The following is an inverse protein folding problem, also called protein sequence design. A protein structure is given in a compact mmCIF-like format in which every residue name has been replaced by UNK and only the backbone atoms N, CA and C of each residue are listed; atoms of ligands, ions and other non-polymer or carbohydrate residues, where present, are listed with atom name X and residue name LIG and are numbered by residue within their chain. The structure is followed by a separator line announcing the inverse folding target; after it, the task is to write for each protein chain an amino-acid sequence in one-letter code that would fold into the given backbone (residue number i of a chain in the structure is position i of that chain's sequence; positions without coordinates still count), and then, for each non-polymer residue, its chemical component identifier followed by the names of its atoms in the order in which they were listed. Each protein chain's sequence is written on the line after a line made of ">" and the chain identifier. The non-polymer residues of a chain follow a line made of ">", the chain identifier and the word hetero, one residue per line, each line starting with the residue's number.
data_IF_631906900371
#
_entry.id   IF_631906900371
#
_cell.length_a   1.000
_cell.length_b   1.000
_cell.length_c   1.000
_cell.angle_alpha   90.00
_cell.angle_beta   90.00
_cell.angle_gamma   90.00
#
_symmetry.space_group_name_H-M   'P 1'
#
loop_
_entity.id
_entity.type
_entity.pdbx_description
1 polymer ?
#
# COMPACT_ATOMS: atom_id res chain seq x y z
N UNK A 1 -4.78 -28.28 -26.19
CA UNK A 1 -3.85 -27.83 -26.35
C UNK A 1 -3.13 -27.01 -25.30
N UNK A 2 -2.21 -27.69 -24.54
CA UNK A 2 -1.58 -26.93 -23.66
C UNK A 2 -1.08 -25.61 -23.72
N UNK A 3 -1.20 -24.85 -23.23
CA UNK A 3 -0.18 -23.31 -23.60
C UNK A 3 0.90 -23.60 -24.15
N UNK A 4 1.53 -23.23 -24.51
CA UNK A 4 3.13 -23.57 -25.13
C UNK A 4 3.90 -23.39 -24.04
N UNK A 5 5.22 -23.60 -24.10
CA UNK A 5 6.76 -23.81 -23.09
C UNK A 5 5.92 -22.19 -22.56
N UNK A 6 6.00 -21.97 -21.72
CA UNK A 6 5.33 -20.50 -20.45
C UNK A 6 6.74 -19.73 -20.74
N UNK A 7 6.91 -18.35 -20.67
CA UNK A 7 7.87 -17.50 -20.12
C UNK A 7 8.45 -18.01 -18.66
N UNK A 8 9.57 -18.62 -18.38
CA UNK A 8 9.83 -19.61 -16.92
C UNK A 8 10.64 -18.31 -16.23
N UNK A 9 11.17 -16.91 -16.64
CA UNK A 9 11.39 -15.94 -15.94
C UNK A 9 11.19 -14.71 -16.82
N UNK A 10 10.28 -13.93 -15.87
CA UNK A 10 10.04 -12.44 -16.50
C UNK A 10 10.57 -11.40 -15.44
N UNK A 11 11.00 -10.21 -16.32
CA UNK A 11 11.43 -8.92 -15.54
C UNK A 11 10.55 -7.94 -15.72
N UNK A 12 10.04 -7.76 -14.79
CA UNK A 12 8.77 -6.72 -15.08
C UNK A 12 9.19 -4.96 -15.24
N UNK A 13 10.32 -4.81 -14.71
CA UNK A 13 10.78 -3.30 -14.64
C UNK A 13 9.75 -2.71 -13.63
N UNK A 14 8.81 -2.75 -13.17
CA UNK A 14 8.23 -2.12 -12.47
C UNK A 14 7.65 -3.26 -11.22
N UNK A 15 7.12 -2.48 -10.20
CA UNK A 15 6.67 -3.07 -8.61
C UNK A 15 5.08 -3.47 -9.82
N UNK A 16 5.17 -4.91 -9.26
CA UNK A 16 4.06 -6.04 -9.62
C UNK A 16 2.43 -5.03 -8.26
N UNK A 17 1.45 -4.55 -9.14
CA UNK A 17 0.64 -4.40 -8.49
C UNK A 17 -0.32 -5.44 -8.05
N UNK A 18 -0.37 -6.67 -8.59
CA UNK A 18 -1.16 -7.85 -8.67
C UNK A 18 -0.73 -8.96 -9.09
N UNK A 19 -1.30 -10.25 -9.06
CA UNK A 19 -0.79 -11.19 -9.31
C UNK A 19 -2.14 -12.65 -9.25
N UNK A 20 -1.77 -13.73 -9.71
CA UNK A 20 -2.62 -15.12 -9.54
C UNK A 20 -1.54 -15.59 -9.13
N UNK A 21 -1.36 -16.74 -7.82
CA UNK A 21 -1.29 -18.11 -7.92
C UNK A 21 -1.84 -19.21 -7.99
N UNK A 22 -1.77 -20.30 -9.02
CA UNK A 22 -2.38 -21.21 -9.60
C UNK A 22 -1.75 -22.65 -8.74
N UNK A 23 -2.00 -23.36 -8.10
CA UNK A 23 -2.11 -24.70 -7.72
C UNK A 23 -2.71 -25.78 -8.28
N UNK A 24 -2.31 -26.37 -9.26
CA UNK A 24 -3.21 -27.15 -10.11
C UNK A 24 -3.23 -28.67 -9.61
N UNK A 25 -2.34 -29.19 -8.56
CA UNK A 25 -2.45 -30.09 -7.53
C UNK A 25 -3.55 -30.39 -6.23
N UNK A 26 -3.30 -29.24 -5.83
CA UNK A 26 -4.28 -28.66 -4.78
C UNK A 26 -5.65 -28.15 -5.22
N UNK A 27 -6.02 -27.91 -6.43
CA UNK A 27 -6.95 -27.35 -7.63
C UNK A 27 -7.12 -25.85 -6.63
N UNK A 28 -6.51 -24.64 -5.89
CA UNK A 28 -6.56 -23.64 -5.52
C UNK A 28 -5.75 -22.60 -6.55
N UNK A 29 -6.41 -21.56 -6.07
CA UNK A 29 -6.32 -20.13 -6.96
C UNK A 29 -6.11 -19.05 -5.92
N UNK A 30 -4.82 -18.71 -6.04
CA UNK A 30 -4.28 -17.35 -4.74
C UNK A 30 -4.19 -16.00 -5.72
N UNK A 31 -5.18 -15.16 -5.35
CA UNK A 31 -4.87 -13.91 -6.06
C UNK A 31 -4.81 -12.42 -5.13
N UNK A 32 -3.56 -11.77 -5.30
CA UNK A 32 -3.46 -10.76 -4.12
C UNK A 32 -3.49 -9.42 -5.07
N UNK A 33 -3.89 -8.45 -4.27
CA UNK A 33 -3.51 -6.99 -5.40
C UNK A 33 -2.85 -6.12 -4.07
N UNK A 34 -2.69 -5.25 -4.73
CA UNK A 34 -2.26 -3.64 -3.84
C UNK A 34 -2.79 -2.22 -3.93
N UNK A 35 -4.09 -2.69 -5.18
CA UNK A 35 -4.35 -1.45 -4.87
C UNK A 35 -6.39 -2.34 -5.16
N UNK A 36 -7.31 -1.57 -4.76
CA UNK A 36 -8.44 -1.87 -4.71
C UNK A 36 -9.17 -1.81 -5.97
N UNK A 37 -9.17 -3.10 -6.06
CA UNK A 37 -9.72 -3.61 -7.52
C UNK A 37 -11.68 -4.05 -6.97
N UNK A 38 -12.24 -3.31 -7.06
CA UNK A 38 -13.65 -3.31 -7.08
C UNK A 38 -13.92 -4.80 -7.41
N UNK A 39 -14.45 -5.89 -6.49
CA UNK A 39 -14.87 -7.01 -6.51
C UNK A 39 -14.31 -8.13 -6.91
N UNK A 40 -12.70 -7.94 -7.39
CA UNK A 40 -12.03 -9.27 -7.56
C UNK A 40 -12.15 -10.39 -7.09
N UNK A 41 -11.71 -10.39 -5.86
CA UNK A 41 -12.26 -11.31 -4.85
C UNK A 41 -13.33 -11.81 -4.66
N UNK A 42 -14.15 -11.16 -5.06
CA UNK A 42 -15.65 -11.36 -4.80
C UNK A 42 -16.30 -12.87 -6.16
N UNK A 43 -15.48 -12.30 -7.80
CA UNK A 43 -15.58 -12.82 -8.66
C UNK A 43 -14.93 -14.29 -8.89
N UNK A 44 -13.98 -14.08 -8.29
CA UNK A 44 -12.82 -15.43 -8.23
C UNK A 44 -13.29 -16.66 -8.22
N UNK A 45 -14.34 -17.12 -6.88
CA UNK A 45 -14.34 -18.57 -7.37
C UNK A 45 -15.69 -18.81 -8.36
N UNK A 46 -16.22 -17.67 -9.00
CA UNK A 46 -17.21 -17.60 -10.44
C UNK A 46 -16.42 -18.04 -11.52
N UNK A 47 -15.23 -17.50 -11.63
CA UNK A 47 -14.06 -18.24 -12.94
C UNK A 47 -13.91 -18.85 -12.50
N UNK A 48 -13.51 -19.26 -11.34
CA UNK A 48 -12.40 -20.74 -11.18
C UNK A 48 -13.58 -21.64 -10.63
N UNK A 49 -14.64 -22.08 -11.37
CA UNK A 49 -15.67 -22.85 -10.99
C UNK A 49 -14.89 -24.56 -10.28
N UNK A 50 -15.38 -25.00 -9.22
CA UNK A 50 -15.05 -26.21 -8.51
C UNK A 50 -13.36 -26.21 -8.20
N UNK A 51 -12.66 -25.22 -8.36
CA UNK A 51 -11.72 -24.39 -7.59
C UNK A 51 -11.55 -24.08 -6.01
N UNK A 52 -10.38 -24.03 -5.11
CA UNK A 52 -10.71 -23.27 -3.69
C UNK A 52 -9.98 -22.20 -4.42
N UNK A 53 -11.08 -21.20 -3.96
CA UNK A 53 -10.33 -19.62 -4.48
C UNK A 53 -10.22 -18.60 -3.23
N UNK A 54 -8.36 -18.19 -3.14
CA UNK A 54 -8.53 -17.02 -1.76
C UNK A 54 -8.23 -15.64 -2.41
N UNK A 55 -8.50 -15.28 -1.66
CA UNK A 55 -8.25 -13.77 -1.53
C UNK A 55 -7.41 -13.32 -0.69
N UNK A 56 -5.89 -13.43 -1.52
CA UNK A 56 -4.55 -12.91 -0.50
C UNK A 56 -4.09 -11.51 -0.39
N UNK A 57 -5.11 -10.19 -0.59
CA UNK A 57 -4.92 -9.17 -0.72
C UNK A 57 -3.94 -8.45 -0.72
N UNK A 58 -3.38 -7.34 0.26
CA UNK A 58 -2.11 -7.05 0.33
C UNK A 58 -1.30 -7.75 0.89
N UNK A 59 -0.94 -9.16 1.59
CA UNK A 59 -0.61 -9.95 2.03
C UNK A 59 1.11 -10.88 1.46
N UNK A 60 1.39 -9.72 1.56
CA UNK A 60 2.90 -10.21 0.25
C UNK A 60 3.62 -10.96 1.35
N UNK A 61 3.45 -11.25 2.75
CA UNK A 61 4.11 -12.94 3.37
C UNK A 61 3.72 -13.71 2.84
N UNK A 62 2.49 -13.86 2.61
CA UNK A 62 1.42 -15.04 1.94
C UNK A 62 1.89 -15.58 0.37
N UNK A 63 2.01 -14.69 -0.24
CA UNK A 63 2.33 -14.50 -1.45
C UNK A 63 4.07 -15.19 -1.85
N UNK A 64 4.93 -14.61 -0.90
CA UNK A 64 6.37 -14.90 -0.46
C UNK A 64 6.23 -16.74 -0.55
N UNK A 65 5.93 -17.05 1.17
CA UNK A 65 5.14 -18.43 1.27
C UNK A 65 5.28 -19.39 0.10
N UNK A 66 4.08 -18.98 -0.85
CA UNK A 66 3.56 -19.83 -1.77
C UNK A 66 3.88 -19.76 -2.84
N UNK A 67 4.91 -18.94 -3.39
CA UNK A 67 6.01 -18.91 -4.15
C UNK A 67 7.12 -19.69 -4.27
N UNK A 68 7.51 -20.32 -2.93
CA UNK A 68 8.21 -21.50 -2.57
C UNK A 68 9.47 -21.28 -2.98
N UNK A 69 10.29 -20.29 -3.11
CA UNK A 69 11.21 -19.80 -3.63
C UNK A 69 11.41 -19.10 -4.94
N UNK A 70 10.71 -19.76 -6.18
CA UNK A 70 10.11 -19.35 -7.46
C UNK A 70 9.72 -17.85 -7.93
N UNK A 71 9.61 -16.63 -6.07
CA UNK A 71 9.82 -15.35 -6.45
C UNK A 71 10.91 -15.45 -5.26
N UNK A 72 11.70 -14.54 -5.84
CA UNK A 72 12.74 -13.54 -5.23
C UNK A 72 12.51 -12.04 -5.17
N UNK A 73 12.16 -12.02 -4.11
CA UNK A 73 12.04 -10.86 -3.24
C UNK A 73 13.45 -10.11 -2.85
N UNK A 74 13.92 -8.80 -3.19
CA UNK A 74 14.61 -7.90 -2.66
C UNK A 74 14.95 -7.97 -1.22
N UNK A 75 15.72 -8.05 -0.15
CA UNK A 75 15.79 -7.83 0.70
C UNK A 75 15.30 -5.96 0.84
N UNK A 76 14.40 -6.58 2.22
CA UNK A 76 13.82 -4.79 2.76
C UNK A 76 15.42 -3.95 3.09
N UNK A 77 15.53 -2.81 2.21
CA UNK A 77 16.17 -1.96 2.59
C UNK A 77 15.92 -1.10 3.50
N UNK A 78 16.04 -1.13 5.25
CA UNK A 78 15.44 -0.98 6.06
C UNK A 78 15.72 1.13 6.58
N UNK A 79 17.01 0.85 5.97
CA UNK A 79 17.51 2.57 6.05
C UNK A 79 16.77 3.48 5.38
N UNK A 80 17.03 2.75 3.71
CA UNK A 80 16.27 3.58 2.99
C UNK A 80 14.23 3.77 3.10
N UNK A 81 13.95 2.75 3.68
CA UNK A 81 12.81 3.12 3.92
C UNK A 81 12.34 3.64 4.93
N UNK A 82 13.24 3.99 6.20
CA UNK A 82 13.38 5.06 7.46
C UNK A 82 13.38 6.18 6.44
N UNK A 83 14.41 6.49 5.69
CA UNK A 83 15.03 7.88 5.21
C UNK A 83 13.58 8.13 4.34
N UNK A 84 13.05 7.36 3.67
CA UNK A 84 11.68 8.15 2.46
C UNK A 84 10.52 7.75 3.73
N UNK A 85 10.47 7.22 4.92
CA UNK A 85 9.26 7.45 5.69
C UNK A 85 9.21 9.06 6.67
N UNK A 86 9.95 9.19 6.72
CA UNK A 86 10.83 10.57 7.39
C UNK A 86 10.42 11.80 6.55
N UNK A 87 11.21 11.54 5.23
CA UNK A 87 10.82 12.50 4.11
C UNK A 87 9.44 12.69 3.97
N UNK A 88 8.64 11.71 3.96
CA UNK A 88 7.17 11.84 3.53
C UNK A 88 6.37 12.28 4.66
N UNK A 89 6.38 11.78 5.60
CA UNK A 89 5.82 11.82 7.00
C UNK A 89 6.09 13.48 7.25
N UNK A 90 7.33 14.13 7.24
CA UNK A 90 8.12 15.33 7.53
C UNK A 90 7.31 16.17 6.33
N UNK A 91 7.38 16.20 4.69
CA UNK A 91 6.03 16.62 4.09
C UNK A 91 4.66 16.47 4.25
N UNK A 92 4.18 15.18 4.68
CA UNK A 92 2.79 15.36 5.21
C UNK A 92 2.20 16.14 6.28
N UNK A 93 3.40 16.27 7.29
CA UNK A 93 2.80 16.97 8.16
C UNK A 93 3.23 18.53 8.57
N UNK A 94 4.71 19.06 7.54
CA UNK A 94 5.12 19.99 7.27
C UNK A 94 4.71 20.73 5.90
N UNK A 95 4.35 20.54 5.03
CA UNK A 95 4.08 20.98 4.33
C UNK A 95 2.40 21.67 3.59
N UNK A 96 2.13 22.56 2.91
CA UNK A 96 1.12 23.25 2.46
C UNK A 96 -0.49 23.12 3.18
N UNK A 97 -1.17 23.94 3.54
CA UNK A 97 -2.78 23.59 3.94
C UNK A 97 -3.38 23.02 2.88
N UNK A 98 -2.96 22.99 1.61
CA UNK A 98 -3.96 22.35 0.31
C UNK A 98 -3.97 21.09 0.29
N UNK A 99 -2.72 20.82 1.17
CA UNK A 99 -2.43 19.11 1.76
C UNK A 99 -3.57 18.10 2.45
N UNK A 100 -3.34 19.37 3.70
CA UNK A 100 -3.76 18.89 4.77
C UNK A 100 -5.25 18.23 4.47
N UNK A 101 -6.25 17.67 5.14
CA UNK A 101 -7.43 17.36 5.17
C UNK A 101 -8.22 18.23 5.38
N UNK A 102 -7.92 19.71 5.54
CA UNK A 102 -9.01 20.94 5.71
C UNK A 102 -8.65 21.43 4.29
N UNK A 103 -7.29 21.35 3.95
CA UNK A 103 -7.55 22.24 2.38
C UNK A 103 -7.83 20.92 1.47
N UNK A 104 -7.90 19.61 1.66
CA UNK A 104 -8.87 18.64 1.01
C UNK A 104 -10.09 18.70 0.79
N UNK A 105 -10.84 19.03 1.87
CA UNK A 105 -12.05 19.51 1.82
C UNK A 105 -12.72 21.04 1.50
N UNK A 106 -11.70 21.68 1.55
CA UNK A 106 -11.75 22.70 0.80
C UNK A 106 -11.81 22.58 -1.10
N UNK A 107 -10.71 22.41 -1.24
CA UNK A 107 -10.56 21.44 -2.80
C UNK A 107 -11.79 21.08 -3.46
N UNK A 108 -12.73 20.22 -2.99
CA UNK A 108 -14.03 19.74 -2.64
C UNK A 108 -15.03 20.82 -3.31
N UNK A 109 -15.13 21.55 -1.88
CA UNK A 109 -16.10 22.46 -2.14
C UNK A 109 -15.98 23.11 -3.44
N UNK A 110 -14.61 23.76 -3.77
CA UNK A 110 -14.04 24.23 -4.56
C UNK A 110 -14.92 23.56 -6.10
N UNK A 111 -14.69 22.20 -5.85
CA UNK A 111 -14.92 21.69 -7.01
C UNK A 111 -16.50 21.52 -7.44
N UNK A 112 -17.56 21.48 -6.27
CA UNK A 112 -18.75 21.19 -5.84
C UNK A 112 -19.60 22.59 -6.37
N UNK A 113 -18.88 23.87 -6.50
CA UNK A 113 -19.15 25.34 -6.61
C UNK A 113 -20.38 25.06 -7.09
N UNK A 114 -20.01 24.90 -8.92
CA UNK A 114 -20.80 25.25 -9.79
C UNK A 114 -22.16 24.24 -10.07
N UNK A 115 -22.31 23.10 -8.84
CA UNK A 115 -23.42 22.01 -9.21
C UNK A 115 -23.82 22.54 -7.65
N UNK A 116 -23.42 23.12 -7.04
CA UNK A 116 -24.55 23.19 -5.21
C UNK A 116 -23.59 24.57 -4.72
N UNK A 117 -23.69 25.81 -5.23
CA UNK A 117 -23.71 26.98 -4.83
C UNK A 117 -24.33 27.63 -3.79
N UNK A 118 -23.11 27.67 -2.54
CA UNK A 118 -23.67 28.23 -1.35
C UNK A 118 -23.12 27.03 -0.39
N UNK A 119 -22.23 26.05 -1.11
CA UNK A 119 -21.97 24.92 0.23
C UNK A 119 -20.91 25.62 1.27
N UNK A 120 -21.13 25.02 2.56
CA UNK A 120 -19.76 25.38 3.66
C UNK A 120 -19.68 24.26 4.29
N UNK A 121 -18.28 24.53 4.58
CA UNK A 121 -17.79 23.25 5.62
C UNK A 121 -17.93 23.56 6.76
N UNK A 122 -18.59 23.04 7.75
CA UNK A 122 -18.87 23.55 8.70
C UNK A 122 -17.51 23.12 9.58
N UNK A 123 -17.22 24.08 10.88
CA UNK A 123 -16.43 23.84 11.58
C UNK A 123 -16.16 22.76 12.41
N UNK A 124 -16.69 22.00 12.17
CA UNK A 124 -17.01 20.46 13.10
C UNK A 124 -16.24 19.73 11.49
N UNK A 125 -16.34 19.46 10.44
CA UNK A 125 -15.66 18.77 9.44
C UNK A 125 -14.28 19.27 9.35
N UNK A 126 -13.94 19.85 9.47
CA UNK A 126 -12.22 20.14 9.73
C UNK A 126 -11.63 20.05 11.20
N UNK A 127 -12.62 19.74 12.38
CA UNK A 127 -12.42 19.39 13.57
C UNK A 127 -11.58 18.32 13.84
N UNK A 128 -10.17 18.23 14.72
CA UNK A 128 -9.75 17.20 14.87
C UNK A 128 -8.99 16.29 13.34
N UNK A 129 -9.28 16.98 12.10
CA UNK A 129 -8.70 16.21 10.86
C UNK A 129 -7.30 16.29 10.91
N UNK A 130 -6.60 17.24 11.09
CA UNK A 130 -5.12 16.84 11.43
C UNK A 130 -4.61 17.02 12.68
N UNK A 131 -4.04 15.97 13.10
CA UNK A 131 -3.85 15.57 14.55
C UNK A 131 -2.15 15.26 13.84
N UNK A 132 -1.56 16.76 13.91
CA UNK A 132 -0.24 16.75 13.73
C UNK A 132 0.70 15.84 14.90
N UNK A 133 1.45 14.76 14.74
CA UNK A 133 2.39 14.29 15.93
C UNK A 133 2.44 15.39 17.04
N UNK A 134 2.13 15.39 18.42
CA UNK A 134 2.71 16.06 19.71
C UNK A 134 4.65 16.09 19.17
N UNK A 135 5.18 17.50 19.55
CA UNK A 135 6.39 17.75 19.63
C UNK A 135 7.08 16.39 20.30
N UNK A 136 6.60 15.86 21.68
CA UNK A 136 6.83 14.70 22.13
C UNK A 136 6.84 13.11 21.42
N UNK A 137 6.21 13.29 20.57
CA UNK A 137 5.58 12.26 19.63
C UNK A 137 6.34 12.07 18.48
N UNK A 138 6.73 12.97 17.81
CA UNK A 138 7.39 13.38 16.65
C UNK A 138 8.79 13.23 16.80
N UNK A 139 9.49 13.78 18.24
CA UNK A 139 10.75 13.35 19.06
C UNK A 139 11.24 11.82 19.39
N UNK A 140 10.35 11.14 19.97
CA UNK A 140 10.21 9.59 19.66
C UNK A 140 10.67 9.04 18.43
N UNK A 141 9.51 9.46 17.24
CA UNK A 141 9.91 8.98 16.02
C UNK A 141 11.08 8.77 15.75
N UNK A 142 11.93 9.87 15.77
CA UNK A 142 13.08 10.92 15.50
C UNK A 142 13.89 10.03 15.72
N UNK A 143 13.87 9.73 17.47
CA UNK A 143 14.96 8.64 18.08
C UNK A 143 14.64 7.19 17.56
N UNK A 144 13.51 6.91 17.54
CA UNK A 144 14.07 5.17 16.93
C UNK A 144 14.15 5.17 15.84
N UNK A 145 13.87 5.82 15.04
CA UNK A 145 15.26 6.18 13.30
C UNK A 145 16.27 6.35 13.97
N UNK A 146 16.59 7.03 14.53
CA UNK A 146 18.44 7.12 14.89
C UNK A 146 18.84 5.99 15.36
N UNK A 147 18.41 4.83 16.23
CA UNK A 147 18.40 3.81 17.15
C UNK A 147 18.57 2.75 15.81
N UNK A 148 17.82 2.50 15.19
CA UNK A 148 17.96 1.61 13.79
C UNK A 148 18.81 1.98 13.27
N UNK A 149 19.46 3.29 13.10
CA UNK A 149 20.58 3.19 12.28
C UNK A 149 21.92 3.14 12.45
N UNK A 150 21.75 3.41 13.99
CA UNK A 150 23.30 3.08 14.68
C UNK A 150 23.40 1.35 14.93
N UNK A 151 22.43 0.64 15.30
CA UNK A 151 22.32 -0.92 15.28
C UNK A 151 22.55 -1.12 13.65
N UNK A 152 22.02 -0.81 12.89
CA UNK A 152 22.62 -1.14 11.19
C UNK A 152 24.40 -0.70 10.86
N UNK A 153 24.78 0.11 11.41
CA UNK A 153 26.14 0.49 11.72
C UNK A 153 26.76 -0.31 11.79
N UNK A 154 26.73 -0.64 13.45
CA UNK A 154 27.55 -1.70 14.15
C UNK A 154 27.37 -3.10 13.69
N UNK A 155 26.24 -3.58 12.73
CA UNK A 155 26.28 -4.84 11.59
C UNK A 155 26.33 -4.68 10.58
N UNK A 156 27.14 -3.75 9.56
CA UNK A 156 27.86 -3.48 8.80
C UNK A 156 29.40 -3.43 8.30
#
# INVERSE_FOLDING_TARGET
>A
MLPGRGVRRLTLGKIPEGGVHIDVRQQTVGAWHTADTMGIFQALPGVWSGWQAEGWEDRFAEQVIRCSGALRVPAVDTVAGIDSAQAWIHDRVFQSYSDSPAGQVRKLVELLDPVGPGLVVSDGAVADSAVHPRRAEWSRFVGGCKLVREIHAESA
#
